data_IF_130309751512
#
_entry.id   IF_130309751512
#
_cell.length_a   1.000
_cell.length_b   1.000
_cell.length_c   1.000
_cell.angle_alpha   90.00
_cell.angle_beta   90.00
_cell.angle_gamma   90.00
#
_symmetry.space_group_name_H-M   'P 1'
#
loop_
_entity.id
_entity.type
_entity.pdbx_description
1 polymer ?
#
# COMPACT_ATOMS: atom_id res chain seq x y z
N UNK A 1 3.04 -10.76 -15.78
CA UNK A 1 3.86 -9.80 -14.79
C UNK A 1 5.20 -10.03 -14.50
N UNK A 2 5.06 -11.14 -13.21
CA UNK A 2 6.67 -11.78 -13.23
C UNK A 2 7.57 -12.38 -14.16
N UNK A 3 6.81 -12.89 -15.34
CA UNK A 3 7.85 -13.23 -16.61
C UNK A 3 9.19 -11.60 -16.91
N UNK A 4 8.14 -10.62 -17.08
CA UNK A 4 8.91 -9.24 -16.94
C UNK A 4 9.69 -8.79 -16.20
N UNK A 5 9.55 -8.92 -15.25
CA UNK A 5 10.06 -8.33 -13.90
C UNK A 5 11.24 -9.31 -13.88
N UNK A 6 11.26 -10.50 -14.39
CA UNK A 6 12.40 -11.33 -14.02
C UNK A 6 13.34 -11.49 -15.05
N UNK A 7 13.12 -10.73 -16.42
CA UNK A 7 13.87 -10.66 -17.74
C UNK A 7 14.00 -9.12 -17.47
N UNK A 8 14.46 -8.65 -16.22
CA UNK A 8 14.63 -6.77 -16.33
C UNK A 8 13.83 -5.66 -16.87
N UNK A 9 12.64 -5.96 -17.90
CA UNK A 9 11.80 -5.68 -18.25
C UNK A 9 10.80 -4.63 -17.56
N UNK A 10 11.22 -3.86 -16.85
CA UNK A 10 10.28 -3.13 -15.92
C UNK A 10 9.55 -2.62 -16.60
N UNK A 11 9.82 -1.75 -17.25
CA UNK A 11 8.86 -0.71 -18.06
C UNK A 11 7.43 -1.27 -18.57
N UNK A 12 7.56 -2.95 -19.19
CA UNK A 12 6.63 -3.03 -19.71
C UNK A 12 6.26 -4.10 -18.88
N UNK A 13 6.46 -4.55 -17.63
CA UNK A 13 5.75 -5.18 -16.19
C UNK A 13 4.77 -4.20 -15.66
N UNK A 14 4.97 -2.54 -15.70
CA UNK A 14 4.57 -1.65 -15.55
C UNK A 14 3.42 -1.22 -16.31
N UNK A 15 3.40 -1.46 -17.77
CA UNK A 15 2.09 -1.27 -18.24
C UNK A 15 1.51 -2.35 -18.33
N UNK A 16 1.69 -3.62 -18.05
CA UNK A 16 0.67 -4.87 -17.97
C UNK A 16 0.16 -4.57 -16.54
N UNK A 17 1.12 -3.84 -15.44
CA UNK A 17 0.21 -3.35 -14.09
C UNK A 17 -1.10 -2.46 -14.29
N UNK A 18 -0.61 -1.73 -15.40
CA UNK A 18 -1.48 -0.36 -15.77
C UNK A 18 -2.46 -0.73 -16.43
N UNK A 19 -2.29 -2.01 -17.22
CA UNK A 19 -3.26 -2.64 -17.72
C UNK A 19 -4.61 -3.57 -16.78
N UNK A 20 -3.71 -3.88 -15.90
CA UNK A 20 -5.15 -4.30 -15.10
C UNK A 20 -5.45 -3.80 -14.14
N UNK A 21 -5.15 -2.54 -13.95
CA UNK A 21 -6.11 -1.48 -13.40
C UNK A 21 -7.08 -0.87 -13.96
N UNK A 22 -6.69 -0.54 -15.26
CA UNK A 22 -8.15 -0.11 -16.27
C UNK A 22 -9.31 -1.35 -16.00
N UNK A 23 -9.11 -2.66 -16.13
CA UNK A 23 -9.88 -3.96 -15.80
C UNK A 23 -10.43 -3.50 -14.19
N UNK A 24 -9.68 -3.06 -13.43
CA UNK A 24 -10.87 -3.11 -12.61
C UNK A 24 -11.15 -1.79 -11.88
N UNK A 25 -11.26 -0.50 -12.96
CA UNK A 25 -12.51 0.30 -12.65
C UNK A 25 -13.64 0.14 -12.76
N UNK A 26 -14.53 -0.84 -12.59
CA UNK A 26 -15.94 -1.38 -12.75
C UNK A 26 -15.67 -1.09 -10.93
N UNK A 27 -14.73 -1.16 -10.03
CA UNK A 27 -14.81 -1.39 -8.88
C UNK A 27 -14.19 -0.70 -7.75
N UNK A 28 -14.86 0.51 -7.20
CA UNK A 28 -13.62 0.84 -6.08
C UNK A 28 -12.24 0.49 -5.35
N UNK A 29 -11.15 0.88 -6.38
CA UNK A 29 -9.80 0.12 -5.72
C UNK A 29 -9.08 0.24 -4.50
N UNK A 30 -9.93 1.42 -4.08
CA UNK A 30 -9.01 1.91 -2.65
C UNK A 30 -10.23 0.87 -1.80
N UNK A 31 -11.72 0.99 -1.87
CA UNK A 31 -12.54 0.28 -0.54
C UNK A 31 -13.45 -0.44 -1.59
N UNK A 32 -13.79 -1.61 -1.59
CA UNK A 32 -14.78 -1.85 -2.66
C UNK A 32 -15.72 -1.81 -2.11
N UNK A 33 -16.53 -1.41 -0.44
CA UNK A 33 -17.57 -1.31 -0.20
C UNK A 33 -18.09 -0.17 -0.62
N UNK A 34 -16.94 0.60 -1.07
CA UNK A 34 -17.61 1.89 -0.98
C UNK A 34 -17.80 2.36 -2.75
N UNK A 35 -18.80 3.19 -2.62
CA UNK A 35 -19.02 3.70 -4.35
C UNK A 35 -17.40 3.99 -5.39
N UNK A 36 -17.59 3.78 -6.86
CA UNK A 36 -16.54 4.14 -7.36
C UNK A 36 -16.17 5.92 -7.28
N UNK A 37 -15.68 5.96 -6.38
CA UNK A 37 -14.92 8.18 -6.27
C UNK A 37 -13.61 7.52 -6.76
N UNK A 38 -13.90 8.63 -7.71
CA UNK A 38 -12.60 9.36 -8.42
C UNK A 38 -11.67 10.21 -7.54
N UNK A 39 -11.13 9.22 -6.33
CA UNK A 39 -10.00 9.98 -5.48
C UNK A 39 -11.06 10.42 -4.08
N UNK A 40 -10.49 10.99 -3.66
CA UNK A 40 -10.63 12.25 -2.42
C UNK A 40 -11.59 13.53 -3.17
N UNK A 41 -12.01 13.49 -2.35
CA UNK A 41 -12.81 15.33 -2.61
C UNK A 41 -11.28 15.83 -2.86
N UNK A 42 -11.52 16.72 -3.75
CA UNK A 42 -10.43 17.73 -4.31
C UNK A 42 -10.77 19.27 -3.32
N UNK A 43 -11.41 19.12 -2.36
CA UNK A 43 -11.70 20.15 -1.61
C UNK A 43 -10.44 20.90 -0.82
N UNK A 44 -10.00 19.54 -0.24
CA UNK A 44 -8.59 20.18 0.17
C UNK A 44 -7.55 21.13 -0.92
N UNK A 45 -7.40 20.72 -1.92
CA UNK A 45 -6.96 21.37 -3.01
C UNK A 45 -6.96 22.84 -2.92
N UNK A 46 -8.70 23.30 -2.54
CA UNK A 46 -8.70 24.42 -2.49
C UNK A 46 -8.18 24.72 -1.49
N UNK A 47 -8.67 24.62 0.08
CA UNK A 47 -8.04 25.12 0.97
C UNK A 47 -6.58 25.66 0.81
N UNK A 48 -6.06 24.71 0.56
CA UNK A 48 -4.12 24.61 0.54
C UNK A 48 -3.55 25.45 -0.59
N UNK A 49 -4.50 26.30 -1.66
CA UNK A 49 -4.27 27.19 -2.86
C UNK A 49 -4.98 28.48 -2.02
N UNK A 50 -4.97 28.24 -0.87
CA UNK A 50 -6.08 30.04 -0.65
C UNK A 50 -4.46 30.81 0.00
N UNK A 51 -4.22 32.01 -0.11
CA UNK A 51 -3.74 33.02 0.12
C UNK A 51 -3.20 33.19 1.57
N UNK A 52 -4.03 32.87 2.01
CA UNK A 52 -4.10 32.79 4.00
C UNK A 52 -3.89 31.61 4.24
N UNK A 53 -4.16 30.41 3.59
CA UNK A 53 -3.34 29.58 3.90
C UNK A 53 -2.16 29.64 3.85
N UNK A 54 -1.78 29.45 2.48
CA UNK A 54 -0.23 29.18 2.07
C UNK A 54 0.82 30.01 2.57
N UNK A 55 0.39 31.62 3.06
CA UNK A 55 0.87 32.30 4.23
C UNK A 55 1.36 32.08 5.54
N UNK A 56 -0.01 31.47 5.85
CA UNK A 56 0.42 30.44 7.25
C UNK A 56 1.18 29.18 7.42
N UNK A 57 1.47 28.54 6.33
CA UNK A 57 1.90 27.41 6.26
C UNK A 57 3.78 27.67 5.61
N UNK A 58 3.77 28.89 5.24
CA UNK A 58 5.04 29.91 4.48
C UNK A 58 5.62 28.71 3.02
N UNK A 59 4.75 28.63 2.23
CA UNK A 59 5.05 28.09 1.50
C UNK A 59 5.24 28.52 0.03
N UNK A 60 4.88 30.35 0.22
CA UNK A 60 5.21 31.21 -0.63
C UNK A 60 3.88 31.49 -1.89
N UNK A 61 3.99 31.23 -3.14
CA UNK A 61 3.24 31.55 -3.90
C UNK A 61 2.95 30.43 -4.83
N UNK A 62 3.57 29.16 -4.75
CA UNK A 62 3.76 28.66 -5.93
C UNK A 62 2.38 27.90 -5.21
N UNK A 63 1.25 27.55 -6.77
CA UNK A 63 0.06 27.01 -6.71
C UNK A 63 0.31 25.04 -6.34
N UNK A 64 -0.41 24.06 -5.75
CA UNK A 64 -0.47 23.02 -5.44
C UNK A 64 -1.19 22.39 -6.72
N UNK A 65 -0.56 21.62 -7.03
CA UNK A 65 -1.31 20.28 -8.28
C UNK A 65 -1.08 19.22 -7.81
N UNK A 66 -1.98 18.40 -8.28
CA UNK A 66 -1.55 17.14 -8.46
C UNK A 66 -1.14 17.05 -9.45
N UNK A 67 0.33 15.91 -10.02
CA UNK A 67 0.66 15.78 -11.25
C UNK A 67 0.99 14.24 -11.39
N UNK A 68 1.00 14.17 -12.67
CA UNK A 68 1.05 12.32 -13.04
C UNK A 68 2.55 12.18 -13.56
N UNK A 69 3.62 13.49 -13.77
CA UNK A 69 5.12 13.71 -13.79
C UNK A 69 5.92 13.13 -13.38
N UNK A 70 5.85 12.74 -12.21
CA UNK A 70 7.28 11.92 -11.36
C UNK A 70 6.67 10.78 -11.98
N UNK A 71 5.18 10.06 -11.85
CA UNK A 71 5.12 8.60 -11.75
C UNK A 71 5.50 8.31 -13.11
N UNK A 72 5.07 8.97 -14.04
CA UNK A 72 5.56 9.00 -15.74
C UNK A 72 6.95 8.77 -15.86
N UNK A 73 8.12 9.62 -15.08
CA UNK A 73 9.44 9.34 -14.95
C UNK A 73 9.47 8.35 -14.73
N UNK A 74 9.43 7.62 -13.23
CA UNK A 74 9.29 6.46 -12.40
C UNK A 74 8.60 4.86 -13.38
N UNK A 75 8.20 4.97 -14.39
CA UNK A 75 7.65 3.72 -14.96
C UNK A 75 8.75 2.54 -14.90
N UNK A 76 10.13 2.81 -14.81
CA UNK A 76 11.01 1.88 -15.15
C UNK A 76 11.15 1.57 -13.70
N UNK A 77 11.22 2.17 -12.56
CA UNK A 77 11.42 1.92 -11.22
C UNK A 77 10.08 1.18 -10.42
N UNK A 78 8.73 1.47 -10.98
CA UNK A 78 7.69 0.81 -10.35
C UNK A 78 7.62 -0.37 -10.07
N UNK A 79 8.10 -1.22 -11.15
CA UNK A 79 7.82 -2.55 -10.72
C UNK A 79 8.93 -3.36 -10.80
N UNK A 80 10.15 -2.72 -10.28
CA UNK A 80 11.00 -3.28 -9.51
C UNK A 80 10.72 -3.88 -8.32
N UNK A 81 11.47 -5.06 -7.99
CA UNK A 81 11.32 -6.10 -6.91
C UNK A 81 11.87 -5.46 -5.81
N UNK A 82 11.30 -4.93 -4.08
CA UNK A 82 11.99 -4.88 -3.39
C UNK A 82 12.14 -5.99 -2.07
N UNK A 83 12.20 -7.35 -2.68
CA UNK A 83 11.77 -8.27 -2.41
C UNK A 83 13.47 -8.29 -1.23
N UNK A 84 14.47 -8.07 -1.49
CA UNK A 84 15.63 -8.42 -0.93
C UNK A 84 15.89 -7.21 0.42
N UNK A 85 15.22 -5.95 0.85
CA UNK A 85 15.76 -5.17 1.40
C UNK A 85 15.32 -5.87 2.85
N UNK A 86 14.10 -6.99 2.68
CA UNK A 86 13.10 -6.80 3.48
C UNK A 86 13.69 -7.88 4.71
N UNK A 87 15.03 -9.21 4.45
CA UNK A 87 15.37 -9.57 5.05
C UNK A 87 16.23 -9.12 6.22
N UNK A 88 16.95 -7.79 5.88
CA UNK A 88 17.47 -7.01 6.67
C UNK A 88 16.37 -6.54 7.93
N UNK A 89 15.23 -5.49 6.75
CA UNK A 89 14.18 -4.94 7.91
C UNK A 89 14.63 -5.62 9.18
N UNK A 90 13.71 -7.03 8.76
CA UNK A 90 12.54 -7.55 9.50
C UNK A 90 13.42 -8.61 10.99
N UNK A 91 14.54 -8.44 10.64
CA UNK A 91 15.79 -8.87 11.61
C UNK A 91 16.33 -8.08 12.27
N UNK A 92 16.86 -6.43 11.89
CA UNK A 92 17.33 -5.82 12.60
C UNK A 92 16.52 -4.72 13.30
N UNK A 93 15.12 -4.38 12.70
CA UNK A 93 14.46 -3.30 13.32
C UNK A 93 12.74 -3.72 13.61
N UNK A 94 11.83 -3.25 14.33
CA UNK A 94 10.85 -3.91 14.47
C UNK A 94 9.77 -3.16 13.38
N UNK A 95 9.50 -4.16 12.57
CA UNK A 95 8.81 -3.88 11.51
C UNK A 95 7.24 -4.37 11.34
N UNK A 96 6.29 -3.29 10.94
CA UNK A 96 4.72 -3.39 10.96
C UNK A 96 4.49 -3.03 9.47
N UNK A 97 3.97 -4.12 8.53
CA UNK A 97 3.19 -4.55 7.67
C UNK A 97 1.67 -4.50 7.55
N UNK A 98 0.81 -3.72 7.34
CA UNK A 98 -0.31 -3.76 7.22
C UNK A 98 -1.03 -3.23 5.94
N UNK A 99 -2.15 -3.95 5.80
CA UNK A 99 -3.44 -3.34 4.98
C UNK A 99 -4.67 -3.51 5.11
N UNK A 100 -5.66 -2.95 5.15
CA UNK A 100 -6.98 -2.67 5.34
C UNK A 100 -7.46 -4.04 3.94
N UNK A 101 -8.19 -4.80 5.09
CA UNK A 101 -8.98 -6.40 4.30
C UNK A 101 -9.83 -5.62 3.21
N UNK A 102 -10.39 -4.13 2.84
CA UNK A 102 -11.23 -3.71 2.06
C UNK A 102 -10.47 -3.27 0.76
N UNK A 103 -8.93 -3.21 0.87
CA UNK A 103 -7.76 -2.92 -0.44
C UNK A 103 -8.38 -4.03 -1.41
N UNK A 104 -8.29 -3.04 -2.72
CA UNK A 104 -8.19 -4.17 -3.95
C UNK A 104 -6.94 -3.99 -4.55
N UNK A 105 -6.17 -2.97 -4.84
CA UNK A 105 -5.08 -2.57 -5.79
C UNK A 105 -4.08 -3.01 -4.81
N UNK A 106 -3.89 -3.03 -3.03
CA UNK A 106 -3.13 -3.65 -2.83
C UNK A 106 -3.78 -4.58 -1.95
N UNK A 107 -4.62 -5.59 -2.18
CA UNK A 107 -5.18 -5.99 -1.34
C UNK A 107 -4.04 -6.94 -0.25
N UNK A 108 -4.84 -7.74 1.25
CA UNK A 108 -4.26 -8.04 1.85
C UNK A 108 -3.70 -9.77 1.89
N UNK A 109 -3.76 -9.81 0.95
CA UNK A 109 -3.53 -11.74 0.26
C UNK A 109 -2.80 -11.22 -0.65
N UNK A 110 -2.17 -10.43 -1.60
CA UNK A 110 -1.41 -9.94 -2.16
C UNK A 110 0.19 -9.95 -1.96
N UNK A 111 0.08 -9.28 -0.13
CA UNK A 111 1.04 -8.82 0.96
C UNK A 111 1.33 -10.33 1.52
N UNK A 112 0.15 -11.14 1.39
CA UNK A 112 0.75 -12.28 2.30
C UNK A 112 1.47 -13.30 1.27
N UNK A 113 1.19 -12.94 0.48
CA UNK A 113 1.94 -13.83 -1.03
C UNK A 113 3.03 -13.46 -1.32
N UNK A 114 3.53 -12.01 -1.38
CA UNK A 114 4.80 -11.42 -1.26
C UNK A 114 5.49 -11.60 -0.44
N UNK A 115 5.22 -11.95 1.00
CA UNK A 115 5.94 -12.07 2.46
C UNK A 115 6.22 -13.34 1.88
N UNK A 116 5.91 -14.64 1.41
CA UNK A 116 6.16 -15.68 1.16
C UNK A 116 7.36 -15.93 0.19
N UNK A 117 7.48 -15.45 -0.86
CA UNK A 117 8.37 -15.19 -1.51
C UNK A 117 9.73 -14.45 -0.62
N UNK A 118 9.88 -13.95 0.24
CA UNK A 118 11.14 -13.36 1.00
C UNK A 118 11.87 -14.53 1.37
N UNK A 119 12.85 -14.48 0.90
CA UNK A 119 14.22 -14.79 1.54
C UNK A 119 14.77 -14.96 2.71
N UNK A 120 13.69 -14.95 3.55
CA UNK A 120 14.44 -14.70 4.71
C UNK A 120 14.61 -15.93 5.87
N UNK A 121 15.33 -16.26 6.68
CA UNK A 121 15.86 -17.33 7.78
C UNK A 121 14.72 -17.86 8.25
N UNK A 122 14.09 -16.94 8.89
CA UNK A 122 13.15 -17.33 10.18
C UNK A 122 11.61 -17.25 9.24
N UNK A 123 11.35 -17.28 7.62
CA UNK A 123 10.38 -17.55 6.97
C UNK A 123 9.41 -18.65 7.31
N UNK A 124 9.85 -20.09 7.62
CA UNK A 124 9.31 -21.14 8.62
C UNK A 124 8.56 -21.16 9.83
N UNK A 125 9.41 -20.46 10.80
CA UNK A 125 9.04 -19.93 11.57
C UNK A 125 8.07 -19.07 11.60
N UNK A 126 7.98 -17.93 10.98
CA UNK A 126 7.03 -17.22 10.44
C UNK A 126 5.74 -17.88 10.42
N UNK A 127 5.77 -18.33 9.20
CA UNK A 127 4.54 -19.27 8.59
C UNK A 127 3.84 -19.98 9.39
N UNK A 128 4.46 -20.87 10.78
CA UNK A 128 3.71 -21.67 12.33
C UNK A 128 3.40 -20.68 12.95
N UNK A 129 3.58 -19.45 12.95
CA UNK A 129 3.49 -18.32 13.69
C UNK A 129 2.03 -18.27 14.13
N UNK A 130 1.44 -18.27 15.30
CA UNK A 130 0.14 -17.78 15.50
C UNK A 130 -0.38 -16.86 15.06
N UNK A 131 -1.87 -16.75 14.24
CA UNK A 131 -2.34 -15.38 14.25
C UNK A 131 -3.07 -15.09 15.62
N UNK A 132 -3.49 -13.56 16.15
CA UNK A 132 -4.11 -13.43 16.90
C UNK A 132 -5.32 -12.40 16.67
N UNK A 133 -6.29 -12.35 17.14
CA UNK A 133 -7.32 -11.17 16.91
C UNK A 133 -6.72 -10.30 17.97
N UNK A 134 -6.85 -8.81 17.99
CA UNK A 134 -7.07 -7.57 18.09
C UNK A 134 -8.70 -7.12 18.43
N UNK A 135 -8.85 -6.89 20.06
CA UNK A 135 -10.14 -6.39 20.16
C UNK A 135 -10.28 -5.25 20.98
N UNK A 136 -11.08 -4.47 20.35
CA UNK A 136 -11.27 -2.32 20.83
C UNK A 136 -12.85 -2.92 21.13
N UNK A 137 -13.20 -2.32 22.22
CA UNK A 137 -14.41 -2.28 22.90
C UNK A 137 -15.40 -3.80 22.62
N UNK A 138 -14.85 -4.76 22.35
CA UNK A 138 -15.25 -6.14 21.95
C UNK A 138 -15.78 -6.24 20.94
N UNK A 139 -15.50 -5.22 20.04
CA UNK A 139 -15.43 -5.69 18.15
C UNK A 139 -13.59 -6.08 18.05
N UNK A 140 -14.06 -7.74 17.15
CA UNK A 140 -12.74 -7.13 16.23
C UNK A 140 -11.93 -6.57 15.79
N UNK A 141 -11.26 -5.76 15.84
CA UNK A 141 -10.90 -4.55 14.53
C UNK A 141 -9.24 -5.09 13.82
N UNK A 142 -8.70 -6.02 14.29
CA UNK A 142 -7.84 -6.30 13.11
C UNK A 142 -7.07 -8.22 13.32
N UNK A 143 -6.58 -8.50 12.70
CA UNK A 143 -5.77 -9.98 12.93
C UNK A 143 -4.43 -9.54 12.78
N UNK A 144 -3.56 -9.75 13.41
CA UNK A 144 -2.26 -10.16 13.53
C UNK A 144 -1.19 -11.11 13.28
N UNK A 145 -0.06 -11.09 12.94
CA UNK A 145 0.99 -12.40 12.76
C UNK A 145 1.85 -11.73 13.03
N UNK A 146 2.69 -11.90 14.70
CA UNK A 146 4.30 -11.83 14.84
C UNK A 146 5.03 -12.74 14.85
N UNK A 147 5.98 -12.83 14.15
CA UNK A 147 7.07 -13.49 14.85
C UNK A 147 8.40 -12.65 14.98
N UNK A 148 9.28 -12.96 16.10
CA UNK A 148 10.30 -11.80 16.31
C UNK A 148 9.89 -10.52 16.43
N UNK A 149 10.69 -9.72 15.63
CA UNK A 149 10.17 -8.11 15.15
C UNK A 149 9.44 -7.98 14.49
N UNK A 150 9.07 -9.03 13.18
CA UNK A 150 8.38 -8.42 12.14
C UNK A 150 6.65 -9.29 12.78
N UNK A 151 6.02 -8.19 12.15
CA UNK A 151 4.32 -8.16 12.52
C UNK A 151 3.76 -7.47 11.70
N UNK A 152 2.73 -8.53 10.70
CA UNK A 152 1.92 -8.75 9.92
C UNK A 152 0.42 -8.44 10.52
N UNK A 153 -0.21 -7.29 9.81
CA UNK A 153 -1.57 -6.86 10.55
C UNK A 153 -2.68 -6.66 9.42
N UNK A 154 -3.63 -7.38 9.47
CA UNK A 154 -5.08 -7.01 8.74
C UNK A 154 -5.64 -6.36 9.51
N UNK A 155 -6.35 -5.12 9.29
CA UNK A 155 -7.28 -4.51 9.70
C UNK A 155 -8.30 -4.20 9.54
N UNK A 156 -9.43 -4.94 10.24
CA UNK A 156 -10.98 -4.72 9.58
C UNK A 156 -11.71 -3.86 9.33
N UNK A 157 -12.60 -3.84 8.16
CA UNK A 157 -13.45 -2.77 8.13
C UNK A 157 -12.43 -1.83 7.40
N UNK A 158 -11.33 -1.81 6.75
CA UNK A 158 -11.04 -0.35 6.12
C UNK A 158 -10.30 -0.43 4.78
N UNK A 159 -9.68 -0.09 3.87
CA UNK A 159 -9.08 -0.36 2.69
C UNK A 159 -8.53 0.18 2.77
N UNK A 160 -7.77 1.18 2.01
CA UNK A 160 -5.93 1.04 1.02
C UNK A 160 -5.50 2.34 1.93
N UNK A 161 -6.66 3.54 2.23
CA UNK A 161 -6.60 4.35 2.91
C UNK A 161 -7.18 4.36 4.52
N UNK A 162 -6.53 3.07 5.25
CA UNK A 162 -6.68 2.29 6.80
C UNK A 162 -6.73 3.06 7.59
N UNK A 163 -6.06 4.08 7.92
CA UNK A 163 -6.60 5.78 8.61
C UNK A 163 -7.54 6.51 8.44
N UNK A 164 -8.21 6.76 7.07
CA UNK A 164 -9.19 7.33 6.96
C UNK A 164 -10.88 6.85 7.17
N UNK A 165 -10.37 5.17 6.72
CA UNK A 165 -11.46 4.16 7.43
C UNK A 165 -12.09 3.74 8.33
#
# INVERSE_FOLDING_TARGET
MDHLVNLGEFRNATLVWMSVWDILNNLNPYNYEQPLVEGFTDDYIKVINETNFRKLIHVGNVEYKEIDSVFNNLLEDFMQPVTQLFPELMEKFDVLLFNGNLDVITAASLTDDFIDTIKWTNINSYKNASQKSIKINNQIVAYTKRFKRFTRATILNAGHLTPHD
#
